data_IF_566103848910
#
_entry.id   IF_566103848910
#
_cell.length_a   1.000
_cell.length_b   1.000
_cell.length_c   1.000
_cell.angle_alpha   90.00
_cell.angle_beta   90.00
_cell.angle_gamma   90.00
#
_symmetry.space_group_name_H-M   'P 1'
#
loop_
_entity.id
_entity.type
_entity.pdbx_description
1 polymer ?
#
# COMPACT_ATOMS: atom_id res chain seq x y z
N UNK A 1 5.53 -11.78 -2.37
CA UNK A 1 5.75 -11.97 -0.76
C UNK A 1 5.07 -10.54 -0.30
N UNK A 2 4.48 -10.23 0.37
CA UNK A 2 4.16 -9.56 1.48
C UNK A 2 4.72 -9.36 2.10
N UNK A 3 5.99 -8.66 2.67
CA UNK A 3 6.92 -7.69 3.35
C UNK A 3 6.21 -6.44 4.23
N UNK A 4 5.78 -7.22 4.96
CA UNK A 4 5.15 -6.36 5.83
C UNK A 4 6.36 -6.15 6.96
N UNK A 5 6.95 -4.68 7.06
CA UNK A 5 7.98 -4.18 7.69
C UNK A 5 7.28 -4.35 8.77
N UNK A 6 8.12 -5.10 9.94
CA UNK A 6 7.24 -5.24 11.61
C UNK A 6 7.75 -3.84 11.57
N UNK A 7 6.69 -2.32 11.89
CA UNK A 7 7.10 -1.64 12.94
C UNK A 7 7.93 -1.71 14.31
N UNK A 8 9.26 -1.43 14.58
CA UNK A 8 9.56 -1.53 16.05
C UNK A 8 9.17 0.23 16.55
N UNK A 9 9.20 0.41 17.89
CA UNK A 9 8.51 1.11 18.23
C UNK A 9 10.04 1.91 18.43
N UNK A 10 9.54 3.74 17.96
CA UNK A 10 10.81 4.85 18.03
C UNK A 10 11.14 5.22 19.87
N UNK A 11 12.35 4.70 20.29
CA UNK A 11 13.06 5.32 20.61
C UNK A 11 14.42 5.29 21.15
N UNK A 12 15.15 6.26 21.00
CA UNK A 12 16.27 6.45 20.68
C UNK A 12 16.84 7.64 20.00
N UNK A 13 17.90 8.87 20.63
CA UNK A 13 17.78 9.80 19.82
C UNK A 13 18.87 9.37 18.90
N UNK A 14 18.19 9.86 17.86
CA UNK A 14 19.59 10.09 16.05
C UNK A 14 20.00 11.35 16.40
N UNK A 15 21.14 11.77 16.46
CA UNK A 15 21.92 12.90 15.64
C UNK A 15 22.65 12.85 13.81
N UNK A 16 21.67 12.62 13.33
CA UNK A 16 21.97 12.30 11.93
C UNK A 16 21.85 13.30 10.86
N UNK A 17 22.75 13.72 9.89
CA UNK A 17 22.44 15.07 8.65
C UNK A 17 21.43 15.00 7.91
N UNK A 18 20.22 15.40 7.73
CA UNK A 18 19.34 15.46 7.36
C UNK A 18 19.53 15.49 5.41
N UNK A 19 19.35 14.75 5.04
CA UNK A 19 20.10 14.54 2.81
C UNK A 19 18.05 15.10 2.73
N UNK A 20 18.21 16.42 1.77
CA UNK A 20 16.51 16.67 1.99
C UNK A 20 16.02 16.30 0.83
N UNK A 21 16.74 15.58 0.33
CA UNK A 21 15.24 14.91 -0.79
C UNK A 21 15.38 13.84 -0.62
N UNK A 22 14.05 13.04 -0.23
CA UNK A 22 13.18 11.76 -0.07
C UNK A 22 12.89 11.04 -1.57
N UNK A 23 12.90 12.07 -2.27
CA UNK A 23 12.17 11.56 -3.56
C UNK A 23 13.09 11.13 -4.42
N UNK A 24 12.93 10.14 -5.27
CA UNK A 24 13.96 9.06 -6.32
C UNK A 24 13.17 8.62 -7.38
N UNK A 25 13.74 9.20 -8.69
CA UNK A 25 13.29 8.58 -9.93
C UNK A 25 12.98 7.10 -10.14
N UNK A 26 14.10 6.54 -9.16
CA UNK A 26 14.06 4.46 -9.46
C UNK A 26 12.52 4.34 -9.49
N UNK A 27 12.79 3.06 -10.15
CA UNK A 27 11.47 2.28 -10.42
C UNK A 27 10.95 1.56 -8.56
N UNK A 28 9.63 1.91 -7.95
CA UNK A 28 9.17 1.09 -7.07
C UNK A 28 9.69 -0.30 -6.87
N UNK A 29 10.01 -0.32 -5.60
CA UNK A 29 10.74 -1.78 -5.58
C UNK A 29 9.37 -2.98 -5.26
N UNK A 30 8.23 -2.75 -5.02
CA UNK A 30 6.97 -3.58 -5.10
C UNK A 30 6.85 -4.19 -6.77
N UNK A 31 5.92 -2.78 -6.82
CA UNK A 31 5.16 -2.66 -8.13
C UNK A 31 6.16 -2.64 -9.36
N UNK A 32 7.14 -1.92 -9.61
CA UNK A 32 8.05 -1.46 -10.80
C UNK A 32 7.71 0.10 -11.22
N UNK A 33 6.76 0.79 -10.99
CA UNK A 33 6.26 1.93 -11.22
C UNK A 33 7.38 3.05 -11.23
N UNK A 34 7.72 3.75 -12.32
CA UNK A 34 8.32 4.54 -12.12
C UNK A 34 7.71 6.60 -12.25
N UNK A 35 8.35 7.09 -11.03
CA UNK A 35 7.76 8.08 -11.19
C UNK A 35 8.75 8.90 -9.80
N UNK A 36 8.66 10.13 -10.17
CA UNK A 36 9.69 11.42 -9.65
C UNK A 36 8.66 11.09 -8.16
N UNK A 37 7.37 11.04 -7.94
CA UNK A 37 6.84 11.11 -6.01
C UNK A 37 7.62 9.78 -5.75
N UNK A 38 7.93 8.55 -6.35
CA UNK A 38 8.36 7.32 -5.93
C UNK A 38 9.42 7.74 -4.07
N UNK A 39 9.67 6.96 -3.43
CA UNK A 39 10.11 7.37 -2.00
C UNK A 39 11.29 7.10 -1.64
N UNK A 40 12.70 7.23 -1.14
CA UNK A 40 13.52 6.55 -0.16
C UNK A 40 12.86 5.99 0.83
N UNK A 41 12.85 4.61 1.11
CA UNK A 41 12.63 4.41 2.06
C UNK A 41 13.84 3.93 3.23
N UNK A 42 13.96 4.54 4.71
CA UNK A 42 15.09 4.06 5.15
C UNK A 42 14.91 2.23 5.73
N UNK A 43 15.34 1.46 4.90
CA UNK A 43 14.80 0.04 5.75
C UNK A 43 15.80 -0.75 6.50
N UNK A 44 15.74 -1.75 7.28
CA UNK A 44 16.42 -2.71 7.76
C UNK A 44 16.94 -3.32 6.70
N UNK A 45 18.07 -3.98 6.70
CA UNK A 45 18.29 -4.83 5.52
C UNK A 45 17.89 -6.04 6.02
N UNK A 46 17.07 -7.21 4.84
CA UNK A 46 16.82 -8.06 5.29
C UNK A 46 18.01 -9.16 5.71
N UNK A 47 18.01 -9.97 6.68
CA UNK A 47 19.21 -10.67 7.67
C UNK A 47 20.19 -11.51 6.72
N UNK A 48 19.98 -11.45 5.14
CA UNK A 48 20.75 -12.48 4.71
C UNK A 48 21.56 -11.62 3.54
N UNK A 49 21.24 -10.58 3.37
CA UNK A 49 22.42 -9.73 2.33
C UNK A 49 22.83 -8.56 2.73
N UNK A 50 24.48 -9.08 2.92
CA UNK A 50 25.07 -7.95 3.66
C UNK A 50 25.78 -6.77 2.92
N UNK A 51 25.60 -6.61 1.31
CA UNK A 51 26.32 -5.83 0.51
C UNK A 51 25.91 -4.91 -0.09
N UNK A 52 24.48 -4.62 -0.23
CA UNK A 52 24.14 -3.45 -0.64
C UNK A 52 22.98 -2.26 0.08
N UNK A 53 22.78 -1.05 -0.12
CA UNK A 53 21.89 0.29 0.06
C UNK A 53 20.98 -0.95 0.96
N UNK A 54 20.39 -0.24 2.30
CA UNK A 54 19.57 -0.30 3.06
C UNK A 54 18.34 0.74 2.79
N UNK A 55 18.09 1.17 1.61
CA UNK A 55 17.21 2.14 0.76
C UNK A 55 16.34 1.35 -0.04
N UNK A 56 15.49 1.54 0.04
CA UNK A 56 14.44 0.85 -0.94
C UNK A 56 13.38 2.23 -1.45
N UNK A 57 13.23 2.36 -2.69
CA UNK A 57 12.41 3.18 -3.26
C UNK A 57 11.22 2.66 -3.52
N UNK A 58 9.98 3.30 -2.83
CA UNK A 58 8.39 2.91 -3.35
C UNK A 58 7.60 4.10 -3.54
N UNK A 59 6.94 3.88 -4.36
CA UNK A 59 5.67 4.72 -4.76
C UNK A 59 4.77 4.60 -3.61
N UNK A 60 3.53 5.76 -3.53
CA UNK A 60 3.32 6.41 -2.69
C UNK A 60 1.93 4.94 -2.43
N UNK A 61 1.47 4.41 -3.40
CA UNK A 61 0.24 3.51 -3.27
C UNK A 61 0.77 1.77 -2.68
N UNK A 62 2.36 1.69 -2.47
CA UNK A 62 2.52 0.51 -2.32
C UNK A 62 2.76 0.75 -0.62
N UNK A 63 3.19 1.86 -0.64
CA UNK A 63 4.19 2.06 0.62
C UNK A 63 2.88 2.46 1.45
N UNK A 64 1.69 2.86 1.01
CA UNK A 64 0.29 2.96 1.91
C UNK A 64 -0.06 1.53 2.21
N UNK A 65 0.14 0.20 1.13
CA UNK A 65 0.16 -0.75 1.04
C UNK A 65 0.61 -1.76 2.38
N UNK A 66 2.02 -1.35 2.50
CA UNK A 66 2.69 -1.77 3.99
C UNK A 66 2.86 -1.00 4.78
N UNK A 67 2.33 0.14 5.00
CA UNK A 67 2.16 0.51 6.37
C UNK A 67 0.19 0.87 6.35
N UNK A 68 -0.22 0.02 6.33
CA UNK A 68 -1.98 0.48 7.16
C UNK A 68 -2.49 0.71 7.72
N UNK A 69 -1.23 0.73 9.23
CA UNK A 69 -1.85 1.77 10.23
C UNK A 69 -1.36 2.96 10.54
N UNK A 70 -0.78 3.78 9.52
CA UNK A 70 -0.99 5.00 8.93
C UNK A 70 -1.66 5.50 8.65
N UNK A 71 -2.68 5.33 8.03
CA UNK A 71 -3.77 5.36 7.27
C UNK A 71 -4.66 6.18 8.53
N UNK A 72 -5.41 7.35 8.31
CA UNK A 72 -6.48 8.36 9.22
C UNK A 72 -7.66 6.74 8.49
N UNK A 73 -9.02 6.62 9.82
CA UNK A 73 -10.15 6.01 9.60
C UNK A 73 -10.95 5.92 8.22
N UNK A 74 -10.52 7.56 7.63
CA UNK A 74 -11.33 7.34 6.17
C UNK A 74 -10.19 7.32 5.22
N UNK A 75 -9.41 7.17 5.36
CA UNK A 75 -8.50 7.52 3.86
C UNK A 75 -8.25 6.08 3.17
N UNK A 76 -8.67 5.27 3.24
CA UNK A 76 -8.77 3.65 2.78
C UNK A 76 -9.64 2.70 3.39
N UNK A 77 -9.86 1.32 2.38
CA UNK A 77 -10.57 0.50 2.35
C UNK A 77 -9.72 -0.63 2.31
N UNK A 78 -9.83 -2.18 2.66
CA UNK A 78 -9.14 -3.12 2.46
C UNK A 78 -10.25 -3.85 1.32
N UNK A 79 -10.38 -4.65 -0.08
CA UNK A 79 -11.24 -5.07 -0.50
C UNK A 79 -10.40 -6.31 -0.64
N UNK A 80 -11.55 -7.08 -1.33
CA UNK A 80 -10.83 -8.52 -1.87
C UNK A 80 -10.92 -8.65 -3.34
N UNK A 81 -10.11 -9.29 -4.01
CA UNK A 81 -9.74 -9.20 -5.31
C UNK A 81 -9.16 -10.43 -5.64
N UNK A 82 -10.00 -11.77 -5.99
CA UNK A 82 -8.99 -13.17 -5.64
C UNK A 82 -8.09 -13.17 -7.20
N UNK A 83 -8.67 -12.55 -8.36
CA UNK A 83 -8.14 -12.48 -9.71
C UNK A 83 -6.76 -11.19 -9.78
N UNK A 84 -6.32 -10.53 -8.57
CA UNK A 84 -5.62 -9.42 -8.75
C UNK A 84 -4.71 -9.44 -7.89
N UNK A 85 -3.36 -9.26 -8.29
CA UNK A 85 -2.49 -9.26 -7.15
C UNK A 85 -2.99 -7.69 -6.77
N UNK A 86 -2.27 -7.11 -5.06
CA UNK A 86 -2.45 -6.12 -4.66
C UNK A 86 -1.61 -4.80 -5.62
N UNK A 87 -0.19 -5.32 -6.65
CA UNK A 87 0.60 -4.33 -7.02
C UNK A 87 -0.40 -4.00 -8.33
N UNK A 88 -0.91 -5.12 -8.75
CA UNK A 88 -1.85 -4.52 -10.02
C UNK A 88 -3.56 -3.80 -9.59
N UNK A 89 -3.46 -3.69 -8.64
CA UNK A 89 -4.71 -2.85 -8.18
C UNK A 89 -3.80 -1.61 -7.70
N UNK A 90 -2.83 -1.42 -7.50
CA UNK A 90 -2.14 0.08 -7.41
C UNK A 90 -2.33 0.48 -8.81
N UNK A 91 -1.76 -0.02 -9.58
CA UNK A 91 -1.57 0.33 -10.99
C UNK A 91 -2.69 0.74 -11.36
N UNK A 92 -3.92 -0.41 -11.26
CA UNK A 92 -5.18 0.71 -12.03
C UNK A 92 -5.80 1.39 -10.86
N UNK A 93 -5.90 1.55 -9.78
CA UNK A 93 -5.70 2.73 -8.83
C UNK A 93 -5.02 3.59 -9.72
N UNK A 94 -3.70 3.89 -9.82
CA UNK A 94 -3.13 5.23 -10.63
C UNK A 94 -3.47 5.47 -11.82
N UNK A 95 -3.95 4.46 -12.57
CA UNK A 95 -4.78 4.89 -14.13
C UNK A 95 -6.14 5.42 -14.03
N UNK A 96 -6.43 5.07 -12.92
CA UNK A 96 -8.13 5.36 -12.20
C UNK A 96 -7.75 6.80 -12.30
N UNK A 97 -6.76 7.45 -11.20
CA UNK A 97 -6.32 8.70 -10.76
C UNK A 97 -5.80 9.61 -11.64
N UNK A 98 -5.10 9.46 -12.61
CA UNK A 98 -4.86 9.87 -14.06
C UNK A 98 -5.49 10.21 -14.96
N UNK A 99 -6.81 9.35 -15.09
CA UNK A 99 -8.61 9.14 -15.98
C UNK A 99 -9.18 10.39 -15.11
N UNK A 100 -9.44 10.31 -14.04
CA UNK A 100 -10.09 11.29 -13.13
C UNK A 100 -9.55 12.78 -13.35
N UNK A 101 -8.28 13.20 -14.02
CA UNK A 101 -7.29 14.43 -14.08
C UNK A 101 -7.86 15.04 -15.24
N UNK A 102 -8.50 13.62 -16.41
CA UNK A 102 -8.55 14.20 -18.04
C UNK A 102 -9.16 15.40 -18.15
N UNK A 103 -8.87 16.38 -19.01
CA UNK A 103 -9.86 17.78 -19.44
C UNK A 103 -11.27 16.63 -20.13
N UNK A 104 -11.00 15.52 -20.55
CA UNK A 104 -11.69 14.81 -21.48
C UNK A 104 -12.53 13.49 -20.22
N UNK A 105 -13.69 14.51 -20.50
CA UNK A 105 -15.44 13.71 -19.74
C UNK A 105 -15.32 12.44 -19.98
N UNK A 106 -14.79 11.41 -20.90
CA UNK A 106 -15.03 9.79 -21.54
C UNK A 106 -13.83 9.54 -20.19
N UNK A 107 -12.64 10.03 -20.07
CA UNK A 107 -11.68 9.62 -19.58
C UNK A 107 -12.32 9.74 -17.72
N UNK A 108 -12.75 10.42 -17.60
CA UNK A 108 -13.21 11.00 -16.11
C UNK A 108 -13.98 9.93 -15.51
N UNK A 109 -15.09 9.59 -16.59
CA UNK A 109 -16.18 8.85 -16.29
C UNK A 109 -15.95 7.03 -16.09
N UNK A 110 -15.02 7.09 -17.03
CA UNK A 110 -13.94 5.38 -17.22
C UNK A 110 -13.31 5.57 -15.91
N UNK A 111 -12.66 6.53 -15.32
CA UNK A 111 -11.96 6.73 -14.17
C UNK A 111 -12.45 6.42 -12.54
N UNK A 112 -13.88 7.28 -12.69
CA UNK A 112 -14.92 6.76 -11.51
C UNK A 112 -15.32 4.99 -11.95
N UNK A 113 -15.89 4.93 -12.94
CA UNK A 113 -16.38 3.67 -13.09
C UNK A 113 -15.73 2.04 -12.31
N UNK A 114 -14.63 2.73 -12.52
CA UNK A 114 -13.39 2.00 -12.23
C UNK A 114 -13.12 1.93 -10.44
N UNK A 115 -12.86 3.17 -9.58
CA UNK A 115 -12.92 3.48 -8.64
C UNK A 115 -14.20 2.71 -8.20
N UNK A 116 -15.53 2.78 -8.59
CA UNK A 116 -16.43 2.53 -8.15
C UNK A 116 -16.55 0.99 -7.98
N UNK A 117 -16.13 0.13 -9.14
CA UNK A 117 -15.98 -0.91 -9.03
C UNK A 117 -14.99 -1.84 -7.77
N UNK A 118 -13.84 -0.62 -7.97
CA UNK A 118 -13.20 -1.15 -6.50
C UNK A 118 -13.80 -1.10 -5.22
N UNK A 119 -14.68 -0.18 -5.01
CA UNK A 119 -15.65 -0.06 -3.74
C UNK A 119 -16.84 -0.90 -3.59
N UNK A 120 -17.27 -1.49 -4.78
CA UNK A 120 -18.15 -2.53 -4.14
C UNK A 120 -17.60 -4.16 -3.79
N UNK A 121 -16.32 -4.18 -3.99
CA UNK A 121 -15.10 -4.95 -3.56
C UNK A 121 -14.87 -5.05 -2.25
N UNK A 122 -15.82 -4.22 -1.56
CA UNK A 122 -15.44 -3.25 0.14
C UNK A 122 -16.32 -4.53 0.77
N UNK A 123 -17.88 -4.91 0.37
CA UNK A 123 -18.72 -5.49 1.15
C UNK A 123 -18.47 -7.19 1.43
N UNK A 124 -17.65 -7.66 0.42
CA UNK A 124 -17.36 -9.15 0.56
C UNK A 124 -15.85 -9.43 2.16
N UNK A 125 -15.38 -8.04 1.97
CA UNK A 125 -14.16 -7.87 2.79
C UNK A 125 -15.04 -7.44 4.25
N UNK A 126 -16.04 -7.14 4.20
CA UNK A 126 -16.55 -6.70 5.46
C UNK A 126 -17.99 -7.80 5.97
N UNK A 127 -18.55 -8.28 5.26
CA UNK A 127 -18.85 -9.47 5.52
C UNK A 127 -18.34 -10.96 5.88
N UNK A 128 -17.11 -10.97 5.80
CA UNK A 128 -16.31 -12.03 6.10
C UNK A 128 -15.51 -11.83 7.49
N UNK A 129 -14.75 -10.16 7.59
CA UNK A 129 -13.87 -10.31 8.12
C UNK A 129 -14.32 -8.95 9.71
N UNK A 130 -15.82 -8.65 9.15
CA UNK A 130 -16.29 -7.53 10.26
C UNK A 130 -15.81 -6.38 9.98
N UNK A 131 -15.01 -6.32 8.93
CA UNK A 131 -14.56 -4.84 8.77
C UNK A 131 -13.40 -5.06 7.55
N UNK A 132 -13.61 -3.21 7.01
CA UNK A 132 -12.54 -3.29 5.92
C UNK A 132 -11.40 -2.13 6.29
N UNK A 133 -11.36 -2.01 7.04
CA UNK A 133 -10.40 -0.20 8.19
C UNK A 133 -9.21 -1.32 8.04
N UNK A 134 -8.22 -0.40 7.10
CA UNK A 134 -7.02 -1.12 7.24
C UNK A 134 -6.10 -1.30 8.36
N UNK A 135 -6.39 -0.43 9.48
CA UNK A 135 -5.90 -0.32 10.43
C UNK A 135 -6.19 -1.60 11.66
N UNK A 136 -7.23 -1.98 11.60
CA UNK A 136 -7.99 -3.41 11.84
C UNK A 136 -7.04 -4.56 11.24
N UNK A 137 -6.70 -4.65 10.07
CA UNK A 137 -5.66 -5.55 9.95
C UNK A 137 -4.28 -5.49 9.81
N UNK A 138 -3.70 -3.87 9.70
CA UNK A 138 -2.53 -3.76 10.73
C UNK A 138 -2.28 -4.58 11.95
N UNK A 139 -3.46 -3.96 13.04
CA UNK A 139 -3.31 -4.37 14.76
C UNK A 139 -3.71 -6.12 14.47
N UNK A 140 -4.18 -6.64 13.44
CA UNK A 140 -4.07 -8.30 13.76
C UNK A 140 -2.90 -8.92 13.77
N UNK A 141 -2.05 -8.18 12.13
CA UNK A 141 -1.36 -9.15 11.92
C UNK A 141 0.02 -8.40 13.03
N UNK A 142 0.14 -7.71 13.99
CA UNK A 142 0.72 -6.86 14.92
C UNK A 142 0.71 -7.70 16.06
N UNK A 143 -0.42 -8.18 16.16
CA UNK A 143 -0.60 -9.25 17.43
C UNK A 143 -0.56 -10.99 17.10
N UNK A 144 0.00 -10.99 15.37
CA UNK A 144 0.01 -12.67 15.35
C UNK A 144 1.13 -13.09 15.50
N UNK A 145 1.00 -14.38 16.19
CA UNK A 145 2.23 -15.51 16.03
C UNK A 145 2.87 -15.46 14.92
N UNK A 146 4.14 -16.22 14.82
CA UNK A 146 4.30 -16.15 13.35
C UNK A 146 3.64 -17.54 12.64
N UNK A 147 3.37 -18.47 13.07
CA UNK A 147 2.20 -19.72 12.46
C UNK A 147 1.33 -18.47 11.73
N UNK A 148 0.92 -17.77 12.97
CA UNK A 148 -0.54 -16.78 11.96
C UNK A 148 -0.07 -16.10 10.94
N UNK A 149 0.64 -15.84 11.18
CA UNK A 149 1.50 -14.58 9.57
C UNK A 149 1.49 -15.87 8.54
N UNK A 150 2.22 -17.17 8.48
CA UNK A 150 2.00 -17.78 7.45
C UNK A 150 0.76 -17.62 7.57
N UNK A 151 -0.31 -17.86 7.91
CA UNK A 151 -1.48 -18.33 7.44
C UNK A 151 -2.76 -17.22 7.35
N UNK A 152 -2.19 -15.87 7.57
CA UNK A 152 -2.69 -14.97 6.76
C UNK A 152 -2.05 -14.40 5.97
N UNK A 153 -1.15 -14.43 5.56
CA UNK A 153 -0.24 -14.01 4.31
C UNK A 153 -0.76 -14.89 3.20
N UNK A 154 -0.95 -16.07 3.50
CA UNK A 154 -2.09 -16.84 2.41
C UNK A 154 -3.09 -16.20 1.89
N UNK A 155 -4.20 -16.29 3.12
CA UNK A 155 -5.52 -15.95 3.50
C UNK A 155 -5.60 -14.18 2.40
N UNK A 156 -4.84 -13.47 2.58
CA UNK A 156 -4.44 -12.11 2.33
C UNK A 156 -4.01 -11.68 1.43
N UNK A 157 -3.24 -12.54 0.61
CA UNK A 157 -2.68 -12.36 -1.32
C UNK A 157 -4.28 -11.89 -1.95
N UNK A 158 -5.07 -11.90 -1.54
CA UNK A 158 -6.53 -11.16 -2.51
C UNK A 158 -6.70 -10.31 -1.92
N UNK A 159 -6.22 -9.92 -0.80
CA UNK A 159 -6.27 -8.63 -0.06
C UNK A 159 -5.59 -7.07 -0.85
N UNK A 160 -6.48 -6.21 -1.47
CA UNK A 160 -5.81 -4.89 -1.89
C UNK A 160 -6.39 -3.46 -1.08
N UNK A 161 -5.68 -2.69 -0.94
CA UNK A 161 -5.51 -1.43 -0.13
C UNK A 161 -6.69 -0.63 -1.25
N UNK A 162 -7.65 -0.37 -1.16
CA UNK A 162 -8.41 0.85 -1.83
C UNK A 162 -8.47 2.18 -1.35
N UNK A 163 -7.53 3.71 -1.98
CA UNK A 163 -7.52 4.48 -1.39
C UNK A 163 -8.86 5.31 -2.84
N UNK A 164 -9.61 5.36 -1.72
CA UNK A 164 -10.95 6.22 -2.73
C UNK A 164 -10.16 7.90 -3.20
N UNK A 165 -10.24 8.76 -4.18
CA UNK A 165 -9.77 10.24 -4.80
C UNK A 165 -10.14 10.97 -3.46
N UNK A 166 -9.58 11.94 -3.23
CA UNK A 166 -10.07 12.89 -2.11
C UNK A 166 -10.91 13.93 -3.20
N UNK A 167 -12.04 14.02 -2.60
CA UNK A 167 -12.94 15.07 -2.82
C UNK A 167 -12.55 16.37 -3.34
N UNK A 168 -11.81 16.88 -3.77
CA UNK A 168 -11.54 18.38 -4.46
C UNK A 168 -12.47 19.34 -4.76
#
# INVERSE_FOLDING_TARGET
MLVFSILSPKDGPSSQKKSTDKNSEAPCFFCGYLSKNNRRQEGESPPLNHDKDPLTVVDPLCEAWQNLDSLKMDEGFVAYLPEMKPEDVNHLQRAAFFALQSPDPVYREAGKAVMNWLAEHKKEVEAYWGTSQPKAFAKALQQASEEQHAQYQHRWRHLALILPPKNS
#
